data_IF_566716081721
#
_entry.id   IF_566716081721
#
_cell.length_a   1.000
_cell.length_b   1.000
_cell.length_c   1.000
_cell.angle_alpha   90.00
_cell.angle_beta   90.00
_cell.angle_gamma   90.00
#
_symmetry.space_group_name_H-M   'P 1'
#
loop_
_entity.id
_entity.type
_entity.pdbx_description
1 polymer ?
#
# COMPACT_ATOMS: atom_id res chain seq x y z
N UNK A 1 -5.02 -27.43 31.91
CA UNK A 1 -4.60 -26.62 32.28
C UNK A 1 -6.35 -25.54 32.05
N UNK A 2 -6.99 -25.69 33.51
CA UNK A 2 -8.37 -24.79 33.33
C UNK A 2 -8.84 -23.27 33.68
N UNK A 3 -7.68 -22.42 32.86
CA UNK A 3 -7.05 -20.72 33.45
C UNK A 3 -6.76 -20.63 32.00
N UNK A 4 -7.13 -20.87 31.35
CA UNK A 4 -6.96 -19.89 29.78
C UNK A 4 -8.12 -19.41 28.95
N UNK A 5 -7.60 -17.99 29.02
CA UNK A 5 -8.70 -16.72 28.47
C UNK A 5 -7.66 -16.28 27.82
N UNK A 6 -8.57 -16.45 26.56
CA UNK A 6 -8.16 -16.01 24.87
C UNK A 6 -8.38 -14.46 25.18
N UNK A 7 -7.07 -13.86 25.15
CA UNK A 7 -7.38 -12.56 24.99
C UNK A 7 -7.32 -12.36 23.62
N UNK A 8 -7.71 -11.08 23.06
CA UNK A 8 -7.88 -10.62 21.89
C UNK A 8 -5.89 -10.62 21.10
N UNK A 9 -6.29 -10.94 19.68
CA UNK A 9 -5.07 -10.39 18.90
C UNK A 9 -4.38 -9.29 19.34
N UNK A 10 -3.10 -8.92 19.70
CA UNK A 10 -2.45 -7.80 20.01
C UNK A 10 -1.70 -6.96 18.75
N UNK A 11 -1.90 -7.86 17.82
CA UNK A 11 -1.59 -7.38 16.44
C UNK A 11 -2.82 -6.36 16.11
N UNK A 12 -3.90 -6.02 16.57
CA UNK A 12 -5.11 -5.24 16.74
C UNK A 12 -4.64 -3.48 17.16
N UNK A 13 -4.48 -4.44 18.32
CA UNK A 13 -3.89 -3.20 19.67
C UNK A 13 -2.66 -2.31 19.03
N UNK A 14 -1.71 -2.86 18.26
CA UNK A 14 -0.49 -2.28 17.76
C UNK A 14 -0.49 -1.53 16.79
N UNK A 15 -1.75 -1.80 15.76
CA UNK A 15 -2.16 -1.23 14.76
C UNK A 15 -2.79 0.31 15.01
N UNK A 16 -3.83 -0.24 15.96
CA UNK A 16 -4.91 0.80 16.41
C UNK A 16 -3.72 2.49 17.06
N UNK A 17 -2.64 1.80 17.72
CA UNK A 17 -2.05 3.29 18.58
C UNK A 17 -1.23 3.72 17.64
N UNK A 18 -0.88 3.27 16.30
CA UNK A 18 -0.08 3.74 14.61
C UNK A 18 -1.13 5.55 14.97
N UNK A 19 -2.28 5.45 14.83
CA UNK A 19 -3.31 6.61 15.13
C UNK A 19 -2.61 7.58 15.96
N UNK A 20 -1.93 7.23 16.82
CA UNK A 20 -1.61 8.09 18.13
C UNK A 20 -0.29 8.33 17.90
N UNK A 21 0.16 8.44 17.18
CA UNK A 21 1.94 8.41 16.85
C UNK A 21 1.90 9.66 15.79
N UNK A 22 2.72 10.35 15.44
CA UNK A 22 3.69 11.13 14.49
C UNK A 22 3.37 10.54 13.57
N UNK A 23 2.71 10.38 12.17
CA UNK A 23 2.97 10.12 10.90
C UNK A 23 3.11 11.06 9.81
N UNK A 24 3.67 11.99 10.20
CA UNK A 24 4.06 13.27 9.25
C UNK A 24 5.38 12.66 8.61
N UNK A 25 5.48 13.16 7.35
CA UNK A 25 6.23 12.94 6.54
C UNK A 25 7.05 13.73 5.38
N UNK A 26 6.90 15.42 5.85
CA UNK A 26 7.08 16.40 4.63
C UNK A 26 7.22 15.82 3.60
N UNK A 27 8.15 15.40 3.38
CA UNK A 27 8.96 14.69 1.65
C UNK A 27 7.43 13.92 1.00
N UNK A 28 6.86 13.28 1.55
CA UNK A 28 5.45 12.95 1.23
C UNK A 28 4.15 13.24 0.63
N UNK A 29 3.88 14.62 2.03
CA UNK A 29 3.18 15.59 1.47
C UNK A 29 3.30 16.50 0.06
N UNK A 30 4.71 16.71 0.09
CA UNK A 30 5.39 17.21 -1.08
C UNK A 30 4.95 16.49 -2.71
N UNK A 31 5.62 15.20 -2.50
CA UNK A 31 5.08 14.44 -3.94
C UNK A 31 3.69 14.45 -4.01
N UNK A 32 2.99 14.43 -2.81
CA UNK A 32 1.58 13.84 -2.75
C UNK A 32 0.95 15.13 -3.82
N UNK A 33 1.06 15.71 -3.57
CA UNK A 33 0.43 17.63 -3.74
C UNK A 33 -1.03 17.11 -4.35
N UNK A 34 -1.61 16.92 -3.05
CA UNK A 34 -3.02 16.81 -3.19
C UNK A 34 -3.62 15.91 -4.40
N UNK A 35 -2.78 14.86 -5.00
CA UNK A 35 -3.15 14.09 -5.95
C UNK A 35 -3.23 12.57 -5.84
N UNK A 36 -4.35 11.82 -6.08
CA UNK A 36 -4.81 10.80 -5.38
C UNK A 36 -3.42 9.57 -5.58
N UNK A 37 -3.39 9.37 -4.79
CA UNK A 37 -2.01 8.14 -4.24
C UNK A 37 -2.37 6.72 -4.12
N UNK A 38 -1.50 5.84 -4.70
CA UNK A 38 -1.81 4.35 -4.43
C UNK A 38 -0.26 4.17 -3.78
N UNK A 39 -0.64 3.32 -2.47
CA UNK A 39 0.63 3.50 -1.60
C UNK A 39 0.84 1.64 -1.91
N UNK A 40 2.20 0.83 -2.42
CA UNK A 40 2.56 -0.03 -2.36
C UNK A 40 3.16 -1.13 -1.74
N UNK A 41 2.69 -1.09 -0.76
CA UNK A 41 3.50 -1.79 -0.01
C UNK A 41 4.21 -3.66 0.58
N UNK A 42 5.39 -3.63 0.86
CA UNK A 42 5.77 -4.87 0.72
C UNK A 42 5.92 -5.79 -0.61
N UNK A 43 6.11 -4.76 -1.67
CA UNK A 43 5.48 -5.55 -2.77
C UNK A 43 6.83 -6.73 -3.47
N UNK A 44 6.48 -7.55 -4.15
CA UNK A 44 7.46 -8.75 -4.48
C UNK A 44 7.25 -8.57 -5.97
N UNK A 45 8.32 -9.33 -6.42
CA UNK A 45 8.90 -9.38 -8.13
C UNK A 45 7.46 -10.34 -9.16
N UNK A 46 6.54 -10.88 -7.98
CA UNK A 46 5.39 -11.50 -8.83
C UNK A 46 4.12 -10.21 -8.96
N UNK A 47 3.93 -9.54 -7.47
CA UNK A 47 3.04 -8.48 -7.60
C UNK A 47 3.71 -6.91 -8.23
N UNK A 48 4.86 -6.94 -8.62
CA UNK A 48 5.83 -5.81 -9.38
C UNK A 48 4.92 -6.12 -10.83
N UNK A 49 5.34 -6.98 -11.12
CA UNK A 49 5.09 -7.57 -12.82
C UNK A 49 3.80 -7.22 -12.97
N UNK A 50 2.71 -7.45 -12.22
CA UNK A 50 1.18 -6.49 -12.84
C UNK A 50 1.05 -5.28 -12.08
N UNK A 51 1.65 -4.79 -11.64
CA UNK A 51 1.85 -3.26 -10.85
C UNK A 51 2.52 -2.41 -11.66
N UNK A 52 3.53 -2.89 -12.35
CA UNK A 52 4.40 -2.01 -13.12
C UNK A 52 3.53 -1.88 -14.95
N UNK A 53 2.94 -2.77 -15.25
CA UNK A 53 2.27 -2.73 -16.15
C UNK A 53 0.70 -1.74 -15.95
N UNK A 54 0.20 -1.86 -14.59
CA UNK A 54 -0.88 -0.67 -14.58
C UNK A 54 -0.41 0.79 -14.74
N UNK A 55 1.03 1.03 -13.86
CA UNK A 55 1.64 2.34 -13.70
C UNK A 55 2.08 2.89 -15.09
N UNK A 56 2.85 2.66 -15.98
CA UNK A 56 3.31 2.85 -17.16
C UNK A 56 1.76 3.05 -17.94
N UNK A 57 0.25 2.68 -17.47
CA UNK A 57 -0.85 2.56 -18.73
C UNK A 57 -2.15 3.72 -18.26
N UNK A 58 -1.36 4.10 -16.63
CA UNK A 58 -2.00 5.18 -15.70
C UNK A 58 -1.64 6.61 -16.45
N UNK A 59 -3.10 7.41 -16.07
CA UNK A 59 -2.78 8.71 -16.26
C UNK A 59 -1.56 9.21 -15.11
N UNK A 60 -1.01 10.54 -15.39
CA UNK A 60 -0.51 11.21 -15.15
C UNK A 60 -0.44 11.87 -13.74
N UNK A 61 -1.99 11.76 -13.80
CA UNK A 61 -2.58 12.78 -12.70
C UNK A 61 -3.32 11.91 -11.35
N UNK A 62 -2.05 10.02 -11.59
CA UNK A 62 -2.15 9.61 -10.41
C UNK A 62 -0.71 9.44 -9.88
N UNK A 63 -0.40 9.24 -8.66
CA UNK A 63 0.87 9.19 -8.17
C UNK A 63 0.88 7.73 -7.43
N UNK A 64 2.26 7.30 -7.35
CA UNK A 64 2.85 5.92 -6.93
C UNK A 64 3.77 6.02 -5.69
N UNK A 65 3.36 5.07 -4.73
CA UNK A 65 4.24 4.75 -3.49
C UNK A 65 4.78 3.80 -3.44
N UNK A 66 5.68 3.28 -3.97
CA UNK A 66 5.91 1.89 -4.04
C UNK A 66 7.25 1.40 -2.79
N UNK A 67 7.25 0.74 -1.99
CA UNK A 67 7.57 0.13 -0.65
C UNK A 67 7.88 -1.71 -0.85
N UNK A 68 8.99 -1.95 -1.56
CA UNK A 68 9.09 -3.27 -2.28
C UNK A 68 9.38 -4.33 -0.97
N UNK A 69 9.35 -5.31 -0.93
CA UNK A 69 9.65 -6.10 0.32
C UNK A 69 10.89 -6.47 0.84
N UNK A 70 11.89 -6.25 -0.37
CA UNK A 70 13.27 -6.26 -0.76
C UNK A 70 14.25 -5.09 -1.46
N UNK A 71 14.91 -4.37 -0.70
CA UNK A 71 15.34 -3.29 -0.90
C UNK A 71 16.67 -3.85 -1.56
N UNK A 72 17.36 -4.98 -2.16
CA UNK A 72 18.59 -4.82 -2.40
C UNK A 72 18.64 -4.32 -3.61
N UNK A 73 19.72 -3.59 -3.86
CA UNK A 73 20.27 -2.63 -4.93
C UNK A 73 19.75 -2.85 -6.19
N UNK A 74 20.11 -4.49 -7.04
CA UNK A 74 19.42 -4.93 -7.92
C UNK A 74 18.08 -5.05 -8.22
N UNK A 75 17.39 -5.41 -7.33
CA UNK A 75 15.75 -5.46 -6.94
C UNK A 75 15.38 -3.79 -7.39
N UNK A 76 16.13 -3.20 -6.89
CA UNK A 76 15.14 -1.52 -6.86
C UNK A 76 15.72 -0.97 -8.43
N UNK A 77 16.82 -1.17 -8.58
CA UNK A 77 17.45 -0.71 -10.30
C UNK A 77 16.35 -1.64 -10.68
N UNK A 78 16.52 -2.54 -10.90
CA UNK A 78 15.15 -3.44 -12.15
C UNK A 78 13.85 -2.93 -12.03
N UNK A 79 13.15 -3.00 -10.87
CA UNK A 79 12.22 -1.83 -10.46
C UNK A 79 12.17 -0.89 -11.23
N UNK A 80 12.96 0.28 -10.78
CA UNK A 80 12.97 1.50 -11.25
C UNK A 80 13.11 1.87 -12.65
N UNK A 81 14.08 0.42 -13.58
CA UNK A 81 14.04 0.87 -14.76
C UNK A 81 13.27 -0.29 -15.63
N UNK A 82 12.01 -1.23 -15.72
CA UNK A 82 10.70 -0.92 -15.95
C UNK A 82 9.60 0.28 -15.50
N UNK A 83 10.22 0.97 -15.10
CA UNK A 83 8.70 1.75 -15.10
C UNK A 83 8.91 3.23 -15.74
N UNK A 84 8.17 3.25 -16.51
CA UNK A 84 8.43 4.15 -18.01
C UNK A 84 7.85 6.11 -17.22
N UNK A 85 7.16 6.24 -15.96
CA UNK A 85 7.02 7.09 -15.57
C UNK A 85 8.28 8.03 -14.98
N UNK A 86 8.23 9.43 -14.55
CA UNK A 86 9.14 9.94 -13.96
C UNK A 86 9.31 9.33 -11.97
N UNK A 87 10.79 8.55 -12.55
CA UNK A 87 10.85 8.03 -10.80
C UNK A 87 11.70 8.29 -10.32
N UNK A 88 11.88 8.67 -8.96
CA UNK A 88 12.79 8.77 -7.82
C UNK A 88 12.63 7.79 -6.54
N UNK A 89 13.97 7.75 -6.12
CA UNK A 89 14.37 7.23 -4.99
C UNK A 89 14.20 7.74 -3.64
N UNK A 90 14.01 7.44 -2.70
CA UNK A 90 13.92 8.28 -1.36
C UNK A 90 15.28 8.09 -0.78
N UNK A 91 16.24 7.23 -1.27
CA UNK A 91 17.56 7.26 -1.51
C UNK A 91 18.50 8.26 -2.03
N UNK A 92 18.08 8.93 -3.20
CA UNK A 92 18.10 10.05 -3.96
C UNK A 92 17.61 11.52 -3.54
N UNK A 93 16.34 11.68 -3.24
CA UNK A 93 15.86 12.35 -2.62
C UNK A 93 16.58 13.16 -1.13
N UNK A 94 16.84 12.27 0.01
CA UNK A 94 17.84 12.30 0.64
C UNK A 94 19.13 12.71 0.71
N UNK A 95 19.99 12.56 -0.43
CA UNK A 95 21.43 12.45 -1.02
C UNK A 95 21.01 14.30 -1.62
N UNK A 96 20.25 14.61 -2.54
CA UNK A 96 20.50 16.06 -3.24
C UNK A 96 19.41 16.89 -2.75
N UNK A 97 18.66 16.31 -1.38
CA UNK A 97 18.05 17.89 -1.00
C UNK A 97 16.89 18.16 -2.11
N UNK A 98 16.43 17.55 -2.74
CA UNK A 98 15.46 17.72 -3.93
C UNK A 98 14.15 17.79 -3.62
N UNK A 99 13.71 18.81 -2.58
CA UNK A 99 12.39 19.07 -1.89
C UNK A 99 11.68 19.68 -2.85
N UNK A 100 12.31 20.82 -3.71
CA UNK A 100 11.24 21.69 -4.57
C UNK A 100 10.95 21.12 -5.59
N UNK A 101 11.16 19.77 -6.39
CA UNK A 101 11.30 19.08 -7.51
C UNK A 101 9.90 17.86 -7.24
N UNK A 102 9.87 17.29 -6.03
CA UNK A 102 9.08 15.75 -6.00
C UNK A 102 7.93 16.05 -6.58
N UNK A 103 7.08 17.03 -7.15
CA UNK A 103 5.80 17.06 -7.23
C UNK A 103 6.04 16.73 -8.83
N UNK A 104 7.02 16.47 -9.48
CA UNK A 104 6.70 16.45 -10.83
C UNK A 104 6.95 14.97 -11.36
N UNK A 105 7.47 13.93 -9.85
CA UNK A 105 7.72 12.06 -10.21
C UNK A 105 6.24 12.22 -10.22
N UNK A 106 6.20 11.16 -11.11
CA UNK A 106 4.79 9.81 -10.78
C UNK A 106 4.59 8.93 -9.77
N UNK A 107 6.26 8.25 -9.64
CA UNK A 107 6.24 7.51 -8.82
C UNK A 107 7.34 7.39 -7.54
N UNK A 108 7.21 7.10 -6.95
CA UNK A 108 8.18 7.24 -5.65
C UNK A 108 8.43 6.16 -4.87
N UNK A 109 9.61 5.39 -5.01
CA UNK A 109 10.19 4.43 -4.52
C UNK A 109 11.29 4.44 -3.32
N UNK A 110 10.18 4.00 -2.57
CA UNK A 110 10.74 3.48 -0.79
C UNK A 110 11.91 2.48 -0.50
N UNK A 111 13.54 2.88 -1.36
CA UNK A 111 14.35 2.35 -1.02
C UNK A 111 14.76 1.99 0.51
N UNK A 112 14.09 1.98 1.12
CA UNK A 112 14.13 1.88 2.97
C UNK A 112 13.44 1.02 3.84
N UNK A 113 13.85 1.04 4.92
CA UNK A 113 12.91 0.44 5.99
C UNK A 113 12.53 1.57 6.98
N UNK A 114 11.33 0.79 7.55
CA UNK A 114 10.78 1.29 8.96
C UNK A 114 10.05 2.72 8.41
N UNK A 115 9.43 2.96 7.67
CA UNK A 115 8.78 4.00 7.61
C UNK A 115 7.14 4.01 6.67
N UNK A 116 6.91 2.85 5.92
CA UNK A 116 5.97 2.10 5.24
C UNK A 116 4.55 2.49 5.65
N UNK A 117 5.04 2.08 7.48
CA UNK A 117 3.51 2.29 8.13
C UNK A 117 2.93 3.65 8.03
N UNK A 118 3.80 4.57 8.37
CA UNK A 118 3.55 5.64 8.44
C UNK A 118 3.33 6.83 6.97
N UNK A 119 3.81 5.92 5.60
CA UNK A 119 3.63 6.34 4.44
C UNK A 119 1.56 6.01 4.00
N UNK A 120 1.24 5.08 4.84
CA UNK A 120 0.13 4.29 4.86
C UNK A 120 -0.81 5.84 4.44
N UNK A 121 -0.46 6.57 5.76
CA UNK A 121 -1.54 7.37 6.35
C UNK A 121 -2.05 8.93 5.47
N UNK A 122 -1.43 9.13 3.68
CA UNK A 122 -1.29 8.95 2.35
C UNK A 122 -1.62 8.85 1.84
N UNK A 123 -2.24 7.35 1.81
CA UNK A 123 -2.35 6.56 0.83
C UNK A 123 -3.64 6.74 0.83
N UNK A 124 -4.51 7.17 -0.59
CA UNK A 124 -6.00 6.83 -0.70
C UNK A 124 -6.60 5.75 -1.28
N UNK A 125 -5.66 4.47 -1.84
CA UNK A 125 -5.57 3.20 -2.36
C UNK A 125 -4.50 2.69 -1.93
N UNK A 126 -4.23 1.70 -1.16
CA UNK A 126 -3.55 0.48 -0.35
C UNK A 126 -3.70 -0.87 -1.49
N UNK A 127 -2.33 -1.12 -2.13
CA UNK A 127 -1.60 -2.61 -2.34
C UNK A 127 -0.57 -3.46 -1.33
N UNK A 128 -1.11 -4.40 -0.86
CA UNK A 128 -0.54 -5.10 0.38
C UNK A 128 0.02 -6.44 -1.04
N UNK A 129 1.79 -6.24 -0.92
CA UNK A 129 2.25 -7.07 -1.44
C UNK A 129 2.22 -8.92 -0.66
N UNK A 130 2.97 -9.92 -1.32
CA UNK A 130 2.91 -11.17 -1.14
C UNK A 130 2.05 -12.07 -1.36
N UNK A 131 0.37 -11.28 -1.71
CA UNK A 131 -0.46 -12.28 -2.39
C UNK A 131 -0.23 -13.20 -3.53
N UNK A 132 0.66 -12.87 -4.83
CA UNK A 132 0.82 -14.19 -5.23
C UNK A 132 2.39 -14.65 -5.03
N UNK A 133 2.93 -14.37 -3.76
CA UNK A 133 3.96 -15.49 -3.78
C UNK A 133 3.25 -16.63 -2.73
N UNK A 134 4.39 -17.55 -1.95
CA UNK A 134 4.11 -18.67 -1.46
C UNK A 134 3.61 -18.53 0.40
N UNK A 135 4.52 -16.90 0.67
CA UNK A 135 3.98 -16.54 1.88
C UNK A 135 3.10 -16.13 1.87
N UNK A 136 2.06 -15.81 1.21
CA UNK A 136 0.87 -15.16 1.17
C UNK A 136 0.84 -13.03 1.64
N UNK A 137 -0.32 -13.07 1.74
CA UNK A 137 -0.24 -11.29 1.71
C UNK A 137 0.17 -10.55 3.17
N UNK A 138 1.00 -9.76 2.81
CA UNK A 138 1.53 -9.03 4.05
C UNK A 138 0.88 -8.15 5.29
N UNK A 139 1.09 -7.74 5.81
CA UNK A 139 -0.07 -6.97 7.04
C UNK A 139 -1.03 -5.78 6.08
N UNK A 140 -1.91 -6.17 6.63
CA UNK A 140 -3.32 -5.06 5.62
C UNK A 140 -3.79 -4.68 6.74
N UNK A 141 -3.78 -4.58 7.85
CA UNK A 141 -4.08 -4.00 8.87
C UNK A 141 -3.61 -2.73 9.49
N UNK A 142 -2.34 -2.46 8.86
CA UNK A 142 -1.87 -1.31 8.12
C UNK A 142 -2.27 -0.31 7.76
N UNK A 143 -2.61 -0.59 6.54
CA UNK A 143 -3.69 0.36 5.93
C UNK A 143 -4.68 0.96 6.31
N UNK A 144 -5.55 -0.12 6.66
CA UNK A 144 -6.99 -0.35 7.30
C UNK A 144 -7.46 0.26 8.32
N UNK A 145 -6.16 0.62 9.52
CA UNK A 145 -6.13 1.45 10.52
C UNK A 145 -6.48 2.88 10.15
N UNK A 146 -5.90 3.56 9.20
CA UNK A 146 -6.18 4.52 8.01
C UNK A 146 -7.48 4.69 7.32
N UNK A 147 -8.01 3.58 7.86
CA UNK A 147 -9.40 3.94 7.27
C UNK A 147 -9.36 3.68 5.61
N UNK A 148 -7.86 3.22 4.85
CA UNK A 148 -7.48 3.40 3.16
C UNK A 148 -8.12 1.74 2.87
N UNK A 149 -8.68 1.79 1.78
CA UNK A 149 -9.25 0.64 1.09
C UNK A 149 -8.20 -0.23 0.39
N UNK A 150 -8.05 -1.82 0.69
CA UNK A 150 -6.91 -2.31 0.49
C UNK A 150 -7.45 -3.54 -0.79
N UNK A 151 -6.27 -3.35 -1.33
CA UNK A 151 -6.11 -4.43 -2.69
C UNK A 151 -5.08 -5.40 -2.70
N UNK A 152 -5.27 -6.68 -2.50
CA UNK A 152 -4.84 -7.79 -2.41
C UNK A 152 -4.45 -9.13 -3.57
N UNK A 153 -3.16 -9.86 -3.68
CA UNK A 153 -3.35 -10.80 -4.51
C UNK A 153 -3.94 -12.33 -3.65
N UNK A 154 -3.85 -13.44 -4.64
CA UNK A 154 -5.38 -14.12 -4.35
C UNK A 154 -4.54 -15.15 -2.89
N UNK A 155 -3.57 -15.40 -2.61
CA UNK A 155 -3.06 -15.95 -1.76
C UNK A 155 -2.97 -15.19 -0.27
N UNK A 156 -4.30 -15.21 0.57
CA UNK A 156 -4.22 -14.89 1.74
C UNK A 156 -5.53 -15.54 2.67
N UNK A 157 -5.94 -16.57 2.49
CA UNK A 157 -6.84 -17.54 2.96
C UNK A 157 -6.50 -18.01 4.17
N UNK A 158 -5.02 -17.60 4.65
CA UNK A 158 -4.46 -18.34 5.85
C UNK A 158 -4.45 -17.13 6.91
N UNK A 159 -4.70 -16.07 6.30
CA UNK A 159 -4.86 -15.02 7.08
C UNK A 159 -6.61 -14.75 7.57
N UNK A 160 -6.45 -14.90 8.98
CA UNK A 160 -8.21 -14.42 9.27
C UNK A 160 -8.64 -12.90 8.85
N UNK A 161 -8.02 -11.93 9.36
CA UNK A 161 -7.57 -10.58 9.19
C UNK A 161 -8.38 -10.13 7.68
N UNK A 162 -7.46 -10.84 6.99
CA UNK A 162 -7.39 -10.38 5.17
C UNK A 162 -8.72 -11.36 5.04
N UNK A 163 -9.24 -12.37 5.41
CA UNK A 163 -10.18 -13.35 5.22
C UNK A 163 -11.42 -12.30 5.56
N UNK A 164 -11.33 -11.86 6.65
CA UNK A 164 -12.70 -10.64 7.17
C UNK A 164 -13.35 -9.72 6.48
N UNK A 165 -11.68 -9.32 5.87
CA UNK A 165 -11.64 -7.78 5.32
C UNK A 165 -12.16 -8.25 4.11
N UNK A 166 -12.02 -9.42 3.14
CA UNK A 166 -12.47 -9.33 2.07
C UNK A 166 -13.80 -10.28 2.16
N UNK A 167 -14.54 -10.33 2.72
CA UNK A 167 -15.47 -10.69 3.45
C UNK A 167 -17.00 -9.89 3.76
N UNK A 168 -15.99 -8.78 4.22
CA UNK A 168 -17.01 -7.64 4.52
C UNK A 168 -16.81 -6.10 3.31
N UNK A 169 -16.12 -6.47 2.34
CA UNK A 169 -16.00 -5.60 0.88
C UNK A 169 -15.06 -4.72 1.22
N UNK A 170 -14.15 -4.61 2.53
CA UNK A 170 -13.17 -3.29 2.65
C UNK A 170 -11.80 -3.69 2.34
N UNK A 171 -11.59 -4.74 1.32
CA UNK A 171 -10.27 -5.64 0.91
C UNK A 171 -10.68 -6.35 -0.57
N UNK A 172 -10.18 -5.85 -1.80
CA UNK A 172 -10.15 -6.27 -3.13
C UNK A 172 -9.14 -7.56 -3.32
N UNK A 173 -9.50 -8.28 -3.35
CA UNK A 173 -8.93 -9.58 -3.71
C UNK A 173 -8.32 -9.76 -5.27
N UNK A 174 -7.21 -9.74 -5.97
CA UNK A 174 -7.86 -10.21 -7.50
C UNK A 174 -6.42 -11.24 -8.07
N UNK A 175 -6.27 -11.53 -8.99
CA UNK A 175 -6.19 -12.86 -9.56
C UNK A 175 -4.87 -12.49 -10.39
N UNK A 176 -5.21 -11.68 -11.57
CA UNK A 176 -4.83 -11.20 -12.55
C UNK A 176 -4.75 -9.61 -13.17
N UNK A 177 -4.26 -9.62 -14.38
CA UNK A 177 -3.78 -8.23 -14.43
C UNK A 177 -5.55 -7.23 -14.71
N UNK A 178 -6.35 -8.27 -15.49
CA UNK A 178 -7.48 -7.53 -15.58
C UNK A 178 -8.19 -6.90 -14.40
N UNK A 179 -8.56 -8.16 -13.43
CA UNK A 179 -8.87 -7.62 -11.98
C UNK A 179 -8.04 -6.66 -11.37
N UNK A 180 -6.64 -6.74 -11.62
CA UNK A 180 -5.89 -4.98 -10.94
C UNK A 180 -5.97 -3.74 -10.98
N UNK A 181 -6.63 -4.20 -13.17
CA UNK A 181 -7.02 -2.77 -13.65
C UNK A 181 -8.25 -2.59 -13.38
N UNK A 182 -9.28 -3.27 -13.21
CA UNK A 182 -10.52 -3.09 -12.38
C UNK A 182 -10.32 -2.72 -11.42
N UNK A 183 -9.91 -2.79 -10.15
CA UNK A 183 -10.17 -2.56 -8.72
C UNK A 183 -9.31 -1.07 -8.73
N UNK A 184 -8.44 -1.12 -9.22
CA UNK A 184 -7.89 0.27 -9.45
C UNK A 184 -8.56 1.36 -9.91
N UNK A 185 -9.44 1.02 -11.22
CA UNK A 185 -9.84 1.69 -11.82
C UNK A 185 -11.53 2.25 -10.80
N UNK A 186 -12.37 0.89 -10.76
CA UNK A 186 -13.24 1.05 -9.54
C UNK A 186 -13.42 2.24 -8.39
N UNK A 187 -11.69 2.21 -7.80
CA UNK A 187 -11.54 2.75 -6.57
C UNK A 187 -10.72 4.30 -7.00
N UNK A 188 -10.30 4.32 -8.32
CA UNK A 188 -9.82 5.69 -8.63
C UNK A 188 -10.62 7.03 -9.18
N UNK A 189 -11.87 6.00 -9.62
CA UNK A 189 -12.87 6.81 -10.38
C UNK A 189 -14.27 7.20 -9.70
N UNK A 190 -14.04 6.27 -8.60
CA UNK A 190 -15.51 6.17 -7.96
C UNK A 190 -15.40 6.47 -6.42
N UNK A 191 -15.82 7.60 -5.64
CA UNK A 191 -15.04 8.14 -4.48
C UNK A 191 -16.02 7.63 -3.38
N UNK A 192 -17.34 7.38 -3.62
CA UNK A 192 -17.97 7.01 -2.63
C UNK A 192 -17.55 5.28 -2.07
N UNK A 193 -17.38 4.59 -3.45
CA UNK A 193 -17.17 3.22 -3.59
C UNK A 193 -15.59 3.57 -2.44
N UNK A 194 -14.88 4.23 -2.96
CA UNK A 194 -13.41 4.80 -1.94
C UNK A 194 -13.65 4.71 -0.76
N UNK A 195 -14.21 5.72 -0.38
CA UNK A 195 -14.60 6.02 1.16
C UNK A 195 -15.31 5.12 1.44
N UNK A 196 -16.75 4.38 1.43
CA UNK A 196 -17.38 3.06 2.00
C UNK A 196 -16.41 2.12 2.42
N UNK A 197 -15.24 1.77 1.53
CA UNK A 197 -14.10 0.38 1.58
C UNK A 197 -13.12 1.09 2.52
N UNK A 198 -12.72 1.91 2.67
CA UNK A 198 -12.10 2.56 3.46
C UNK A 198 -12.97 2.96 5.31
N UNK A 199 -13.77 2.89 4.82
CA UNK A 199 -14.70 2.51 6.03
C UNK A 199 -14.75 1.67 7.07
N UNK A 200 -15.33 0.47 6.15
CA UNK A 200 -15.13 -0.81 6.55
C UNK A 200 -13.47 -1.15 7.35
N UNK A 201 -12.66 -1.08 6.06
CA UNK A 201 -11.49 -1.25 6.92
C UNK A 201 -10.96 -0.34 8.37
N UNK A 202 -11.32 0.73 8.46
CA UNK A 202 -11.39 1.50 9.97
C UNK A 202 -11.94 1.18 10.82
N UNK A 203 -13.44 0.65 10.67
CA UNK A 203 -13.96 0.22 11.54
C UNK A 203 -13.99 -1.59 11.46
N UNK A 204 -13.59 -1.86 11.09
CA UNK A 204 -13.06 -3.61 11.47
C UNK A 204 -12.00 -3.49 12.29
N UNK A 205 -10.68 -2.44 12.17
CA UNK A 205 -9.58 -2.43 13.18
C UNK A 205 -10.07 -2.11 14.30
N UNK A 206 -11.00 -1.10 14.36
CA UNK A 206 -11.80 -0.84 15.89
C UNK A 206 -12.34 -1.62 16.51
N UNK A 207 -13.21 -3.10 16.08
CA UNK A 207 -13.80 -4.10 16.60
C UNK A 207 -12.69 -4.85 17.52
#
# INVERSE_FOLDING_TARGET
>A
FNNVKVSGDTRFDRVVSILERDNSLDFIEQFKDNTTTIVIGSSWPKDESLLINYINQSSDDVKFIIAPHNIKQEQISNLKNQIQKKTILFSENVETRLIASLQEYNVFIIDTIGILTKIYSYADIAYVGGGFGNPGVHNILEPATFGVPVVIGPNYSHFAEATALVNMEGCISIQNQTQLNEAFDLLLHNEDERLEKGHICSTFVQM
#
